data_IF_684153207228
#
_entry.id   IF_684153207228
#
_cell.length_a   1.000
_cell.length_b   1.000
_cell.length_c   1.000
_cell.angle_alpha   90.00
_cell.angle_beta   90.00
_cell.angle_gamma   90.00
#
_symmetry.space_group_name_H-M   'P 1'
#
loop_
_entity.id
_entity.type
_entity.pdbx_description
1 polymer ?
#
# COMPACT_ATOMS: atom_id res chain seq x y z
N UNK A 1 5.09 9.64 -10.55
CA UNK A 1 3.52 9.72 -10.40
C UNK A 1 2.93 8.25 -11.26
N UNK A 2 3.70 7.16 -11.91
CA UNK A 2 2.60 5.79 -11.83
C UNK A 2 2.63 5.06 -10.54
N UNK A 3 3.44 5.01 -9.74
CA UNK A 3 3.66 4.14 -8.88
C UNK A 3 2.22 4.90 -8.12
N UNK A 4 2.29 5.87 -7.15
CA UNK A 4 1.74 6.79 -6.55
C UNK A 4 0.35 6.46 -7.06
N UNK A 5 -0.34 7.27 -8.36
CA UNK A 5 -1.10 6.88 -9.14
C UNK A 5 -1.63 4.94 -8.49
N UNK A 6 -1.33 4.10 -8.94
CA UNK A 6 -1.51 3.10 -8.81
C UNK A 6 -1.53 2.53 -7.06
N UNK A 7 -1.31 3.24 -5.84
CA UNK A 7 -1.28 2.90 -4.80
C UNK A 7 -2.90 3.76 -4.73
N UNK A 8 -2.82 4.75 -4.68
CA UNK A 8 -4.07 5.68 -4.74
C UNK A 8 -5.11 4.69 -4.81
N UNK A 9 -5.27 4.00 -6.25
CA UNK A 9 -6.58 3.34 -6.81
C UNK A 9 -6.38 2.56 -6.26
N UNK A 10 -5.54 1.08 -5.54
CA UNK A 10 -5.86 0.38 -4.58
C UNK A 10 -6.29 0.51 -3.85
N UNK A 11 -6.02 1.81 -2.75
CA UNK A 11 -6.61 1.74 -1.43
C UNK A 11 -7.72 2.55 -1.64
N UNK A 12 -7.79 3.50 -2.27
CA UNK A 12 -9.29 4.13 -2.82
C UNK A 12 -10.72 3.19 -3.23
N UNK A 13 -10.28 1.73 -3.98
CA UNK A 13 -10.89 1.18 -4.05
C UNK A 13 -12.05 0.20 -3.65
N UNK A 14 -13.08 0.44 -3.37
CA UNK A 14 -14.25 0.59 -2.21
C UNK A 14 -14.69 -1.14 -2.20
N UNK A 15 -14.56 -1.80 -1.08
CA UNK A 15 -14.22 -2.87 -1.36
C UNK A 15 -14.73 -3.52 0.48
N UNK A 16 -15.26 -4.85 0.52
CA UNK A 16 -15.46 -4.98 1.92
C UNK A 16 -14.35 -4.79 3.25
N UNK A 17 -13.08 -5.21 2.85
CA UNK A 17 -11.73 -5.36 3.30
C UNK A 17 -11.42 -3.56 3.27
N UNK A 18 -11.55 -3.05 2.75
CA UNK A 18 -11.16 -0.99 2.88
C UNK A 18 -10.42 -0.88 4.13
N UNK A 19 -11.11 -0.68 5.02
CA UNK A 19 -10.82 -0.48 6.23
C UNK A 19 -9.65 -0.93 6.86
N UNK A 20 -9.65 -2.43 7.02
CA UNK A 20 -8.79 -3.70 7.25
C UNK A 20 -7.22 -3.71 6.73
N UNK A 21 -7.18 -3.09 5.62
CA UNK A 21 -6.11 -3.04 4.37
C UNK A 21 -5.78 -1.82 4.29
N UNK A 22 -6.21 -0.14 4.94
CA UNK A 22 -5.91 0.90 5.45
C UNK A 22 -4.91 0.24 6.34
N UNK A 23 -5.58 -0.32 7.15
CA UNK A 23 -4.96 -0.66 8.80
C UNK A 23 -3.51 -1.41 8.81
N UNK A 24 -3.45 -2.20 8.25
CA UNK A 24 -2.64 -3.18 7.66
C UNK A 24 -0.89 -1.90 6.92
N UNK A 25 -1.52 -0.91 5.62
CA UNK A 25 -0.75 -0.43 5.25
C UNK A 25 -0.32 0.76 6.43
N UNK A 26 -1.28 1.20 7.31
CA UNK A 26 -0.45 2.12 8.49
C UNK A 26 0.81 1.18 9.28
N UNK A 27 0.46 -0.13 9.46
CA UNK A 27 1.05 -0.59 10.37
C UNK A 27 2.38 -0.93 9.76
N UNK A 28 2.22 -1.60 8.56
CA UNK A 28 3.65 -1.69 7.77
C UNK A 28 4.45 -0.61 7.38
N UNK A 29 3.84 1.21 7.23
CA UNK A 29 4.50 1.93 7.50
C UNK A 29 5.14 2.70 8.62
N UNK A 30 4.46 2.43 10.22
CA UNK A 30 5.01 2.46 11.54
C UNK A 30 6.15 1.71 11.87
N UNK A 31 5.87 -0.05 10.98
CA UNK A 31 7.51 -0.94 11.30
C UNK A 31 8.67 0.25 10.32
N UNK A 32 8.32 0.97 9.45
CA UNK A 32 9.45 1.60 8.84
C UNK A 32 9.69 1.54 7.58
N UNK A 33 8.68 -0.05 7.02
CA UNK A 33 8.87 -0.06 5.95
C UNK A 33 8.41 0.68 4.78
N UNK A 34 9.49 0.55 3.21
CA UNK A 34 8.86 1.99 2.36
C UNK A 34 8.22 0.94 1.20
N UNK A 35 7.54 1.81 1.28
CA UNK A 35 6.06 1.25 0.39
C UNK A 35 6.16 1.14 -0.98
N UNK A 36 6.44 0.86 -1.98
CA UNK A 36 6.86 0.65 -3.84
C UNK A 36 5.34 -0.02 -4.45
N UNK A 37 4.92 -0.08 -5.31
CA UNK A 37 3.90 -1.04 -6.26
C UNK A 37 4.78 -1.86 -7.23
N UNK A 38 4.61 -3.42 -6.67
CA UNK A 38 5.21 -4.31 -7.69
C UNK A 38 4.41 -5.37 -7.93
N UNK A 39 4.24 -6.08 -9.10
CA UNK A 39 3.48 -7.56 -9.72
C UNK A 39 1.83 -6.75 -9.57
N UNK A 40 1.48 -5.50 -9.94
CA UNK A 40 0.68 -4.81 -9.17
C UNK A 40 -0.54 -4.88 -8.63
N UNK A 41 0.10 -4.74 -7.11
CA UNK A 41 0.10 -4.69 -5.79
C UNK A 41 0.84 -3.81 -5.27
N UNK A 42 0.08 -3.24 -4.25
CA UNK A 42 1.19 -2.27 -3.10
C UNK A 42 2.62 -3.61 -2.09
N UNK A 43 3.90 -3.22 -2.28
CA UNK A 43 4.89 -3.94 -1.69
C UNK A 43 5.47 -3.08 -0.62
N UNK A 44 5.94 -4.18 0.45
CA UNK A 44 7.00 -3.70 1.20
C UNK A 44 8.10 -4.03 1.45
N UNK A 45 9.26 -2.58 1.39
CA UNK A 45 10.39 -3.30 1.66
C UNK A 45 11.43 -2.84 2.49
N UNK A 46 12.30 -3.46 3.20
CA UNK A 46 12.68 -2.85 4.51
C UNK A 46 14.01 -2.01 4.27
N UNK A 47 14.35 -2.36 2.35
CA UNK A 47 15.65 -1.65 2.22
C UNK A 47 15.20 -1.06 0.89
N UNK A 48 15.44 -0.52 -0.39
CA UNK A 48 15.32 0.17 -1.70
C UNK A 48 15.51 -1.15 -2.79
#
# INVERSE_FOLDING_TARGET
MEKLEKLEEFYNETHHFKSSVAELRKLALDCGLKETYKWSFPTYTFED
#
